data_IF_881924548015
#
_entry.id   IF_881924548015
#
_cell.length_a   1.000
_cell.length_b   1.000
_cell.length_c   1.000
_cell.angle_alpha   90.00
_cell.angle_beta   90.00
_cell.angle_gamma   90.00
#
_symmetry.space_group_name_H-M   'P 1'
#
loop_
_entity.id
_entity.type
_entity.pdbx_description
1 polymer ?
2 branched ?
3 water ?
#
# COMPACT_ATOMS: atom_id res chain seq x y z
N UNK A 56 2.81 11.62 -13.71
CA UNK A 56 1.75 12.59 -13.91
C UNK A 56 2.04 13.96 -13.30
N UNK A 57 1.00 14.78 -13.14
CA UNK A 57 1.20 16.13 -12.60
C UNK A 57 1.22 16.21 -11.07
N UNK A 58 0.88 15.14 -10.37
CA UNK A 58 0.93 15.14 -8.92
C UNK A 58 2.29 14.66 -8.44
N UNK A 59 2.80 15.35 -7.44
CA UNK A 59 4.03 14.97 -6.78
C UNK A 59 3.83 13.69 -5.98
N UNK A 60 4.78 12.77 -6.06
CA UNK A 60 4.63 11.46 -5.44
C UNK A 60 5.76 11.23 -4.43
N UNK A 61 5.60 10.16 -3.64
CA UNK A 61 6.65 9.74 -2.71
C UNK A 61 7.92 9.43 -3.47
N UNK A 62 7.79 8.74 -4.60
CA UNK A 62 8.95 8.51 -5.47
C UNK A 62 9.66 9.82 -5.80
N UNK A 63 8.90 10.85 -6.18
CA UNK A 63 9.49 12.15 -6.52
C UNK A 63 10.23 12.74 -5.32
N UNK A 64 9.59 12.68 -4.15
CA UNK A 64 10.18 13.21 -2.93
C UNK A 64 11.54 12.56 -2.65
N UNK A 65 11.63 11.25 -2.82
CA UNK A 65 12.89 10.54 -2.57
C UNK A 65 13.93 10.94 -3.62
N UNK A 66 13.52 10.95 -4.88
CA UNK A 66 14.43 11.32 -5.95
C UNK A 66 14.99 12.71 -5.77
N UNK A 67 14.20 13.61 -5.21
CA UNK A 67 14.57 15.01 -5.16
C UNK A 67 15.32 15.38 -3.89
N UNK A 68 15.62 14.43 -3.01
CA UNK A 68 16.31 14.77 -1.78
C UNK A 68 17.42 13.76 -1.54
N UNK A 69 18.25 14.04 -0.53
CA UNK A 69 19.36 13.15 -0.19
C UNK A 69 18.82 12.02 0.68
N UNK A 70 18.06 11.15 0.04
CA UNK A 70 17.36 10.06 0.66
C UNK A 70 17.71 8.79 -0.07
N UNK A 71 18.11 7.78 0.68
CA UNK A 71 18.44 6.48 0.15
C UNK A 71 17.29 5.56 0.47
N UNK A 72 16.85 4.82 -0.55
CA UNK A 72 15.74 3.90 -0.45
C UNK A 72 16.22 2.48 -0.70
N UNK A 73 15.91 1.59 0.23
CA UNK A 73 16.29 0.21 0.17
C UNK A 73 15.04 -0.65 0.29
N UNK A 74 14.85 -1.65 -0.58
CA UNK A 74 13.77 -2.62 -0.36
C UNK A 74 13.97 -3.40 0.92
N UNK A 75 12.86 -3.77 1.55
CA UNK A 75 12.91 -4.51 2.81
C UNK A 75 12.12 -5.80 2.66
N UNK A 76 12.66 -6.88 3.20
CA UNK A 76 12.05 -8.19 3.17
C UNK A 76 11.87 -8.73 4.57
N UNK A 77 10.92 -9.66 4.71
CA UNK A 77 10.59 -10.25 6.00
C UNK A 77 11.87 -10.80 6.61
N UNK A 78 12.10 -10.46 7.88
CA UNK A 78 13.27 -10.94 8.58
C UNK A 78 14.58 -10.23 8.32
N UNK A 79 14.56 -9.12 7.59
CA UNK A 79 15.78 -8.33 7.45
C UNK A 79 16.21 -7.75 8.80
N UNK A 80 17.49 -7.82 9.15
CA UNK A 80 17.96 -7.13 10.36
C UNK A 80 17.66 -5.64 10.27
N UNK A 81 17.23 -5.09 11.39
CA UNK A 81 16.92 -3.68 11.53
C UNK A 81 15.51 -3.31 11.14
N UNK A 82 14.69 -4.29 10.72
CA UNK A 82 13.38 -3.96 10.12
C UNK A 82 12.24 -4.20 11.08
N UNK A 83 11.15 -3.43 10.93
CA UNK A 83 9.99 -3.66 11.78
C UNK A 83 9.39 -5.01 11.46
N UNK A 84 8.73 -5.58 12.45
CA UNK A 84 7.96 -6.79 12.25
C UNK A 84 6.52 -6.35 11.98
N UNK A 85 6.01 -6.74 10.82
CA UNK A 85 4.68 -6.32 10.39
C UNK A 85 3.84 -7.57 10.24
N UNK A 86 2.86 -7.72 11.10
CA UNK A 86 2.02 -8.92 11.13
C UNK A 86 0.69 -8.54 10.48
N UNK A 87 0.56 -8.83 9.20
CA UNK A 87 -0.66 -8.60 8.44
C UNK A 87 -1.49 -9.87 8.44
N UNK A 88 -2.79 -9.76 8.71
CA UNK A 88 -3.64 -10.94 8.72
C UNK A 88 -3.96 -11.40 7.31
N UNK A 89 -4.34 -12.66 7.20
CA UNK A 89 -4.85 -13.21 5.96
C UNK A 89 -6.35 -13.42 6.16
N UNK A 90 -7.22 -12.59 5.58
CA UNK A 90 -8.65 -12.76 5.80
C UNK A 90 -9.15 -14.08 5.25
N UNK A 91 -10.33 -14.47 5.72
CA UNK A 91 -10.93 -15.72 5.26
C UNK A 91 -11.24 -15.68 3.77
N UNK A 92 -11.03 -16.80 3.11
CA UNK A 92 -11.21 -16.93 1.66
C UNK A 92 -10.14 -16.18 0.88
N UNK A 93 -9.14 -15.63 1.56
CA UNK A 93 -7.96 -15.08 0.92
C UNK A 93 -6.78 -15.99 1.21
N UNK A 94 -5.79 -15.95 0.33
CA UNK A 94 -4.59 -16.77 0.45
C UNK A 94 -3.35 -15.88 0.45
N UNK A 95 -2.36 -16.29 1.24
CA UNK A 95 -1.08 -15.60 1.32
C UNK A 95 -0.28 -15.74 0.03
N UNK A 96 0.32 -14.65 -0.39
CA UNK A 96 1.30 -14.63 -1.48
C UNK A 96 2.69 -14.45 -0.88
N UNK A 97 3.64 -15.32 -1.19
CA UNK A 97 5.00 -15.11 -0.69
C UNK A 97 5.63 -13.91 -1.38
N UNK A 98 6.72 -13.43 -0.81
CA UNK A 98 7.47 -12.34 -1.41
C UNK A 98 7.98 -12.73 -2.78
N UNK A 99 7.81 -11.83 -3.72
CA UNK A 99 8.18 -12.09 -5.11
C UNK A 99 8.30 -10.75 -5.80
N UNK A 100 8.70 -10.77 -7.07
CA UNK A 100 8.78 -9.55 -7.85
C UNK A 100 7.43 -8.86 -7.90
N UNK A 101 6.34 -9.65 -8.00
CA UNK A 101 5.00 -9.12 -8.10
C UNK A 101 4.44 -8.65 -6.75
N UNK A 102 4.95 -9.19 -5.65
CA UNK A 102 4.44 -8.90 -4.30
C UNK A 102 5.65 -8.75 -3.39
N UNK A 103 6.30 -7.59 -3.43
CA UNK A 103 7.62 -7.45 -2.82
C UNK A 103 7.69 -7.79 -1.35
N UNK A 104 6.67 -7.47 -0.60
CA UNK A 104 6.60 -7.81 0.83
C UNK A 104 5.44 -8.74 1.09
N UNK A 105 5.12 -9.56 0.10
CA UNK A 105 4.04 -10.51 0.25
C UNK A 105 2.74 -9.82 -0.07
N UNK A 106 1.66 -10.55 0.13
CA UNK A 106 0.37 -10.05 -0.28
C UNK A 106 -0.67 -11.11 -0.06
N UNK A 107 -1.90 -10.77 -0.41
CA UNK A 107 -3.00 -11.72 -0.34
C UNK A 107 -3.79 -11.65 -1.64
N UNK A 108 -4.40 -12.79 -1.98
CA UNK A 108 -5.16 -12.93 -3.21
C UNK A 108 -6.48 -13.61 -2.88
N UNK A 109 -7.57 -13.12 -3.45
CA UNK A 109 -8.87 -13.70 -3.16
C UNK A 109 -9.03 -15.03 -3.90
N UNK A 110 -9.58 -16.03 -3.21
CA UNK A 110 -9.63 -17.39 -3.74
C UNK A 110 -10.93 -17.74 -4.43
N UNK A 111 -11.82 -16.77 -4.65
CA UNK A 111 -13.06 -17.01 -5.41
C UNK A 111 -13.31 -15.84 -6.32
N UNK A 112 -12.37 -15.55 -7.20
CA UNK A 112 -12.55 -14.46 -8.14
C UNK A 112 -13.56 -14.83 -9.21
N UNK A 113 -14.24 -13.83 -9.74
CA UNK A 113 -15.12 -14.06 -10.89
C UNK A 113 -14.30 -14.31 -12.14
N UNK A 114 -13.07 -13.82 -12.17
CA UNK A 114 -12.15 -13.98 -13.30
C UNK A 114 -10.84 -14.49 -12.71
N UNK A 115 -10.49 -15.76 -12.92
CA UNK A 115 -9.28 -16.29 -12.26
C UNK A 115 -8.01 -15.62 -12.74
N UNK A 116 -8.00 -15.02 -13.93
CA UNK A 116 -6.83 -14.31 -14.43
C UNK A 116 -6.80 -12.85 -14.01
N UNK A 117 -7.73 -12.42 -13.14
CA UNK A 117 -7.76 -11.03 -12.66
C UNK A 117 -8.47 -11.02 -11.30
N UNK A 118 -7.89 -11.67 -10.30
CA UNK A 118 -8.54 -11.75 -9.01
C UNK A 118 -8.25 -10.52 -8.17
N UNK A 119 -9.13 -10.23 -7.19
CA UNK A 119 -8.82 -9.18 -6.20
C UNK A 119 -7.51 -9.50 -5.49
N UNK A 120 -6.69 -8.48 -5.32
CA UNK A 120 -5.41 -8.67 -4.64
C UNK A 120 -5.07 -7.44 -3.79
N UNK A 121 -4.35 -7.69 -2.71
CA UNK A 121 -3.74 -6.62 -1.92
C UNK A 121 -2.29 -7.03 -1.72
N UNK A 122 -1.39 -6.21 -2.19
CA UNK A 122 0.04 -6.46 -2.23
C UNK A 122 0.70 -5.48 -1.28
N UNK A 123 1.72 -5.93 -0.59
CA UNK A 123 2.47 -5.08 0.31
C UNK A 123 3.88 -4.81 -0.22
N UNK A 124 4.36 -3.60 0.03
CA UNK A 124 5.71 -3.18 -0.28
C UNK A 124 6.29 -2.50 0.97
N UNK A 125 7.52 -2.83 1.32
CA UNK A 125 8.14 -2.20 2.49
C UNK A 125 9.48 -1.65 2.07
N UNK A 126 9.66 -0.36 2.30
CA UNK A 126 10.90 0.32 1.94
C UNK A 126 11.53 0.93 3.18
N UNK A 127 12.86 1.02 3.14
CA UNK A 127 13.66 1.66 4.18
C UNK A 127 14.25 2.94 3.60
N UNK A 128 13.94 4.06 4.23
CA UNK A 128 14.41 5.37 3.84
C UNK A 128 15.38 5.86 4.90
N UNK A 129 16.56 6.24 4.47
CA UNK A 129 17.53 6.88 5.36
C UNK A 129 18.02 8.16 4.72
N UNK A 130 18.56 9.02 5.56
CA UNK A 130 19.10 10.27 5.10
C UNK A 130 18.20 11.40 5.49
N UNK A 131 17.92 12.29 4.54
CA UNK A 131 17.27 13.57 4.85
C UNK A 131 15.76 13.43 4.70
N UNK A 132 15.17 12.62 5.57
CA UNK A 132 13.78 12.17 5.40
C UNK A 132 12.91 12.79 6.49
N UNK A 133 11.77 13.34 6.10
CA UNK A 133 10.78 13.85 7.04
C UNK A 133 9.55 12.95 6.99
N UNK A 134 9.21 12.22 8.05
CA UNK A 134 8.05 11.31 8.00
C UNK A 134 6.76 11.98 7.56
N UNK A 135 6.51 13.21 7.99
CA UNK A 135 5.23 13.86 7.64
C UNK A 135 5.15 14.17 6.15
N UNK A 136 6.30 14.33 5.49
CA UNK A 136 6.29 14.61 4.07
C UNK A 136 5.90 13.36 3.30
N UNK A 137 6.32 12.20 3.79
CA UNK A 137 5.89 10.97 3.13
C UNK A 137 4.37 10.88 3.14
N UNK A 138 3.74 11.19 4.27
CA UNK A 138 2.28 11.15 4.29
C UNK A 138 1.70 12.23 3.40
N UNK A 139 2.34 13.41 3.34
CA UNK A 139 1.77 14.49 2.55
C UNK A 139 1.70 14.09 1.09
N UNK A 140 2.68 13.34 0.58
CA UNK A 140 2.72 13.00 -0.84
C UNK A 140 2.15 11.61 -1.18
N UNK A 141 1.71 10.86 -0.18
CA UNK A 141 1.08 9.58 -0.46
C UNK A 141 -0.03 9.61 -1.51
N UNK A 142 -0.91 10.63 -1.59
CA UNK A 142 -1.97 10.60 -2.61
C UNK A 142 -1.49 10.63 -4.05
N UNK A 143 -0.24 11.09 -4.30
CA UNK A 143 0.14 11.45 -5.66
C UNK A 143 0.11 10.28 -6.63
N UNK A 144 0.60 9.12 -6.18
CA UNK A 144 0.70 7.97 -7.07
C UNK A 144 -0.66 7.56 -7.62
N UNK A 145 -1.63 7.29 -6.74
CA UNK A 145 -2.95 6.92 -7.27
C UNK A 145 -3.55 8.05 -8.09
N UNK A 146 -3.36 9.30 -7.65
CA UNK A 146 -3.98 10.40 -8.38
C UNK A 146 -3.42 10.53 -9.79
N UNK A 147 -2.22 10.00 -10.07
CA UNK A 147 -1.65 10.01 -11.43
C UNK A 147 -2.11 8.84 -12.29
N UNK A 148 -2.92 7.94 -11.76
CA UNK A 148 -3.36 6.79 -12.52
C UNK A 148 -4.31 7.26 -13.64
N UNK A 149 -4.41 6.47 -14.72
CA UNK A 149 -5.25 6.87 -15.86
C UNK A 149 -6.72 6.87 -15.49
N UNK A 150 -7.34 8.05 -15.57
CA UNK A 150 -8.74 8.15 -15.29
C UNK A 150 -9.09 8.02 -13.83
N UNK A 151 -8.12 8.11 -12.94
CA UNK A 151 -8.42 8.01 -11.52
C UNK A 151 -9.51 8.99 -11.13
N UNK A 152 -10.49 8.52 -10.38
CA UNK A 152 -11.42 9.41 -9.71
C UNK A 152 -11.69 8.86 -8.34
N UNK A 153 -11.46 9.67 -7.30
CA UNK A 153 -11.67 9.24 -5.93
C UNK A 153 -12.39 10.31 -5.12
N UNK A 154 -12.65 9.96 -3.86
CA UNK A 154 -13.20 10.91 -2.88
C UNK A 154 -12.03 11.69 -2.32
N UNK A 155 -11.74 12.82 -2.95
CA UNK A 155 -10.75 13.73 -2.48
C UNK A 155 -9.37 13.10 -2.53
N UNK A 156 -8.48 13.64 -1.71
CA UNK A 156 -7.12 13.15 -1.62
C UNK A 156 -6.99 12.00 -0.62
N UNK A 157 -8.10 11.46 -0.15
CA UNK A 157 -8.09 10.45 0.87
C UNK A 157 -8.15 11.05 2.25
N UNK A 158 -7.70 10.27 3.24
CA UNK A 158 -7.72 10.74 4.62
C UNK A 158 -6.66 10.05 5.47
N UNK A 159 -6.38 10.73 6.58
CA UNK A 159 -5.48 10.25 7.60
C UNK A 159 -6.03 8.97 8.24
N UNK A 160 -5.11 8.12 8.66
CA UNK A 160 -5.47 6.89 9.33
C UNK A 160 -4.32 6.42 10.21
N UNK A 161 -4.53 5.29 10.87
CA UNK A 161 -3.47 4.64 11.61
C UNK A 161 -3.46 3.17 11.25
N UNK A 162 -2.33 2.55 11.53
CA UNK A 162 -2.18 1.10 11.37
C UNK A 162 -1.19 0.69 12.44
N UNK A 163 -1.60 -0.21 13.33
CA UNK A 163 -0.68 -0.72 14.31
C UNK A 163 -0.03 0.36 15.15
N UNK A 164 -0.74 1.47 15.37
CA UNK A 164 -0.25 2.56 16.19
C UNK A 164 0.66 3.55 15.51
N UNK A 165 0.87 3.42 14.20
CA UNK A 165 1.68 4.36 13.43
C UNK A 165 0.81 5.14 12.47
N UNK A 166 1.28 6.35 12.11
CA UNK A 166 0.50 7.24 11.27
C UNK A 166 0.46 6.72 9.84
N UNK A 167 -0.68 6.97 9.18
CA UNK A 167 -0.86 6.43 7.85
C UNK A 167 -1.75 7.36 7.03
N UNK A 168 -1.86 7.06 5.73
CA UNK A 168 -2.74 7.76 4.83
C UNK A 168 -3.41 6.73 3.95
N UNK A 169 -4.69 6.91 3.69
CA UNK A 169 -5.37 5.97 2.83
C UNK A 169 -6.18 6.73 1.81
N UNK A 170 -6.10 6.30 0.56
CA UNK A 170 -7.05 6.80 -0.41
C UNK A 170 -7.46 5.70 -1.36
N UNK A 171 -8.65 5.86 -1.91
CA UNK A 171 -9.18 4.85 -2.81
C UNK A 171 -10.01 5.53 -3.87
N UNK A 172 -10.25 4.78 -4.94
CA UNK A 172 -11.04 5.30 -6.04
C UNK A 172 -11.16 4.26 -7.12
N UNK A 173 -11.49 4.75 -8.29
CA UNK A 173 -11.68 3.94 -9.48
C UNK A 173 -10.79 4.46 -10.58
N UNK A 174 -10.34 3.55 -11.46
CA UNK A 174 -9.65 3.97 -12.67
C UNK A 174 -9.99 2.96 -13.76
N UNK A 175 -9.80 3.39 -15.00
CA UNK A 175 -10.17 2.60 -16.16
C UNK A 175 -8.87 2.06 -16.76
N UNK A 176 -8.75 0.75 -16.81
CA UNK A 176 -7.63 0.07 -17.42
C UNK A 176 -8.18 -0.83 -18.51
N UNK A 177 -7.74 -0.61 -19.75
CA UNK A 177 -8.17 -1.42 -20.88
C UNK A 177 -9.68 -1.40 -21.01
N UNK A 178 -10.27 -0.20 -20.85
CA UNK A 178 -11.70 -0.05 -20.97
C UNK A 178 -12.51 -0.71 -19.86
N UNK A 179 -11.86 -1.13 -18.77
CA UNK A 179 -12.56 -1.73 -17.66
C UNK A 179 -12.35 -0.90 -16.41
N UNK A 180 -13.43 -0.66 -15.66
CA UNK A 180 -13.32 0.08 -14.40
C UNK A 180 -12.75 -0.82 -13.32
N UNK A 181 -11.75 -0.29 -12.58
CA UNK A 181 -11.14 -1.00 -11.48
C UNK A 181 -11.20 -0.16 -10.21
N UNK A 182 -11.37 -0.84 -9.08
CA UNK A 182 -11.26 -0.21 -7.77
C UNK A 182 -9.83 -0.35 -7.30
N UNK A 183 -9.23 0.75 -6.87
CA UNK A 183 -7.84 0.70 -6.37
C UNK A 183 -7.81 1.48 -5.06
N UNK A 184 -6.95 1.04 -4.16
CA UNK A 184 -6.78 1.81 -2.95
C UNK A 184 -5.35 1.58 -2.49
N UNK A 185 -4.84 2.55 -1.75
CA UNK A 185 -3.50 2.44 -1.21
C UNK A 185 -3.49 3.01 0.21
N UNK A 186 -2.98 2.23 1.15
CA UNK A 186 -2.67 2.74 2.48
C UNK A 186 -1.16 2.81 2.62
N UNK A 187 -0.67 3.98 3.05
CA UNK A 187 0.75 4.20 3.27
C UNK A 187 0.95 4.39 4.77
N UNK A 188 1.87 3.65 5.35
CA UNK A 188 2.15 3.75 6.79
C UNK A 188 3.60 4.17 6.95
N UNK A 189 3.83 5.16 7.79
CA UNK A 189 5.17 5.66 8.04
C UNK A 189 5.60 5.18 9.42
N UNK A 190 6.75 4.53 9.46
CA UNK A 190 7.22 3.78 10.63
C UNK A 190 8.64 4.24 10.95
N UNK A 191 8.81 5.34 11.69
CA UNK A 191 10.17 5.78 12.02
C UNK A 191 10.76 4.78 13.00
N UNK A 192 11.98 4.33 12.72
CA UNK A 192 12.63 3.32 13.54
C UNK A 192 14.10 3.20 13.24
N UNK A 193 14.89 2.99 14.29
CA UNK A 193 16.27 2.53 14.18
C UNK A 193 17.05 3.30 13.13
N UNK A 194 17.06 4.63 13.24
CA UNK A 194 17.88 5.40 12.33
C UNK A 194 17.36 5.49 10.91
N UNK A 195 16.07 5.25 10.71
CA UNK A 195 15.50 5.23 9.37
C UNK A 195 14.01 5.50 9.51
N UNK A 196 13.35 5.65 8.37
CA UNK A 196 11.90 5.72 8.27
C UNK A 196 11.48 4.62 7.30
N UNK A 197 10.78 3.63 7.80
CA UNK A 197 10.24 2.58 6.98
C UNK A 197 8.89 3.04 6.46
N UNK A 198 8.62 2.69 5.24
CA UNK A 198 7.34 3.04 4.60
C UNK A 198 6.72 1.76 4.08
N UNK A 199 5.54 1.44 4.60
CA UNK A 199 4.76 0.30 4.19
C UNK A 199 3.69 0.82 3.26
N UNK A 200 3.57 0.22 2.08
CA UNK A 200 2.41 0.54 1.24
C UNK A 200 1.61 -0.73 1.01
N UNK A 201 0.30 -0.61 1.14
CA UNK A 201 -0.64 -1.71 0.91
C UNK A 201 -1.48 -1.31 -0.28
N UNK A 202 -1.33 -2.05 -1.40
CA UNK A 202 -1.91 -1.67 -2.68
C UNK A 202 -3.02 -2.66 -3.04
N UNK A 203 -4.24 -2.17 -3.11
CA UNK A 203 -5.38 -3.04 -3.33
C UNK A 203 -5.93 -2.75 -4.72
N UNK A 204 -6.35 -3.81 -5.41
CA UNK A 204 -6.79 -3.66 -6.78
C UNK A 204 -7.78 -4.76 -7.14
N UNK A 205 -8.90 -4.38 -7.76
CA UNK A 205 -9.87 -5.38 -8.18
C UNK A 205 -10.74 -4.76 -9.24
N UNK A 206 -11.40 -5.63 -10.00
CA UNK A 206 -12.46 -5.14 -10.89
C UNK A 206 -13.56 -4.49 -10.07
N UNK A 207 -14.25 -3.51 -10.71
CA UNK A 207 -15.33 -2.78 -10.06
C UNK A 207 -16.33 -3.71 -9.38
N UNK A 208 -16.74 -4.78 -10.05
CA UNK A 208 -17.80 -5.59 -9.47
C UNK A 208 -17.38 -6.33 -8.22
N UNK A 209 -16.08 -6.42 -7.93
CA UNK A 209 -15.59 -7.02 -6.70
C UNK A 209 -15.09 -5.98 -5.71
N UNK A 210 -15.57 -4.73 -5.83
CA UNK A 210 -15.23 -3.70 -4.86
C UNK A 210 -15.51 -4.15 -3.44
N UNK A 211 -16.63 -4.82 -3.20
CA UNK A 211 -17.00 -5.06 -1.81
C UNK A 211 -16.08 -6.11 -1.20
N UNK A 212 -15.59 -7.04 -2.04
CA UNK A 212 -14.60 -8.02 -1.59
C UNK A 212 -13.32 -7.36 -1.14
N UNK A 213 -12.85 -6.35 -1.86
CA UNK A 213 -11.68 -5.62 -1.41
C UNK A 213 -11.96 -4.93 -0.08
N UNK A 214 -13.10 -4.23 0.02
CA UNK A 214 -13.40 -3.48 1.24
C UNK A 214 -13.45 -4.38 2.47
N UNK A 215 -14.00 -5.59 2.34
CA UNK A 215 -14.03 -6.48 3.49
C UNK A 215 -12.61 -6.82 3.93
N UNK A 216 -11.75 -7.16 2.99
CA UNK A 216 -10.38 -7.53 3.37
C UNK A 216 -9.68 -6.36 4.02
N UNK A 217 -9.93 -5.13 3.54
CA UNK A 217 -9.26 -3.96 4.12
C UNK A 217 -9.68 -3.74 5.57
N UNK A 218 -10.91 -4.08 5.91
CA UNK A 218 -11.37 -3.97 7.29
C UNK A 218 -10.59 -4.90 8.20
N UNK A 219 -10.34 -6.12 7.74
CA UNK A 219 -9.62 -7.09 8.55
C UNK A 219 -8.20 -6.59 8.80
N UNK A 220 -7.55 -6.13 7.75
CA UNK A 220 -6.20 -5.60 7.87
C UNK A 220 -6.16 -4.46 8.87
N UNK A 221 -7.08 -3.50 8.76
CA UNK A 221 -7.04 -2.36 9.66
C UNK A 221 -7.26 -2.79 11.11
N UNK A 222 -8.07 -3.82 11.33
CA UNK A 222 -8.43 -4.21 12.69
C UNK A 222 -7.31 -4.98 13.37
N UNK A 223 -6.56 -5.78 12.62
CA UNK A 223 -5.73 -6.83 13.21
C UNK A 223 -4.25 -6.71 12.95
N UNK A 224 -3.82 -5.74 12.16
CA UNK A 224 -2.39 -5.61 11.89
C UNK A 224 -1.66 -5.07 13.10
N UNK A 225 -0.51 -5.66 13.38
CA UNK A 225 0.42 -5.17 14.39
C UNK A 225 1.73 -4.79 13.70
N UNK A 226 2.37 -3.75 14.21
CA UNK A 226 3.66 -3.31 13.73
C UNK A 226 4.56 -3.10 14.93
N UNK A 227 5.69 -3.78 14.96
CA UNK A 227 6.62 -3.72 16.10
C UNK A 227 7.96 -3.25 15.59
N UNK A 228 8.38 -2.00 15.84
CA UNK A 228 9.70 -1.54 15.40
C UNK A 228 10.84 -2.39 15.98
#
# INVERSE_FOLDING_TARGET
MKHFTAAVATVALSLALAGCSFNIKTDSAPTTSPTTTSPTTSTTTTSATTSAQAAGPNYTIADYIRDNHIQETPVHHGDPGSPTIDLPVPDDWRLLPESSRAPYGGIVYTQPADPNDPPTIVAILSKLTGDIDPAKVLQFAPGELKNLPGFQGSGDGSAATLGGFSAWQLGGSYSKNGKLRTVAQKTVVIPSQGAVFVLQLNADALDDETMTLMDAANVIDEQTTITPHHHHHH
#
